data_IF_899045153334
#
_entry.id   IF_899045153334
#
_cell.length_a   1.000
_cell.length_b   1.000
_cell.length_c   1.000
_cell.angle_alpha   90.00
_cell.angle_beta   90.00
_cell.angle_gamma   90.00
#
_symmetry.space_group_name_H-M   'P 1'
#
loop_
_entity.id
_entity.type
_entity.pdbx_description
1 polymer ?
#
# COMPACT_ATOMS: atom_id res chain seq x y z
N UNK A 1 -7.46 22.67 -12.32
CA UNK A 1 -5.96 21.77 -12.05
C UNK A 1 -6.81 21.30 -10.66
N UNK A 2 -7.24 21.76 -9.71
CA UNK A 2 -7.52 21.43 -8.47
C UNK A 2 -8.71 20.45 -8.27
N UNK A 3 -9.43 20.28 -9.34
CA UNK A 3 -10.80 19.01 -9.82
C UNK A 3 -10.17 17.51 -9.50
N UNK A 4 -8.92 17.64 -10.11
CA UNK A 4 -8.56 16.33 -9.66
C UNK A 4 -8.10 15.66 -8.66
N UNK A 5 -7.80 16.48 -7.89
CA UNK A 5 -7.39 15.85 -6.60
C UNK A 5 -8.93 15.64 -5.81
N UNK A 6 -9.82 16.52 -5.93
CA UNK A 6 -11.29 16.42 -5.49
C UNK A 6 -12.34 15.05 -5.73
N UNK A 7 -11.97 14.88 -7.26
CA UNK A 7 -13.13 13.79 -7.32
C UNK A 7 -12.25 12.34 -8.04
N UNK A 8 -10.75 12.34 -8.40
CA UNK A 8 -10.38 10.90 -7.57
C UNK A 8 -9.60 10.15 -6.06
N UNK A 9 -10.36 9.01 -6.34
CA UNK A 9 -9.32 7.98 -5.26
C UNK A 9 -8.87 6.98 -5.42
N UNK A 10 -7.97 6.80 -4.59
CA UNK A 10 -6.84 5.55 -4.34
C UNK A 10 -7.31 4.22 -5.38
N UNK A 11 -8.55 4.19 -5.15
CA UNK A 11 -8.97 2.92 -6.01
C UNK A 11 -8.96 3.04 -7.55
N UNK A 12 -9.27 4.23 -7.72
CA UNK A 12 -9.16 4.68 -9.38
C UNK A 12 -7.30 4.33 -9.91
N UNK A 13 -6.54 4.13 -8.71
CA UNK A 13 -4.88 4.50 -9.18
C UNK A 13 -4.90 2.38 -9.16
N UNK A 14 -5.53 1.36 -8.59
CA UNK A 14 -5.90 0.06 -8.81
C UNK A 14 -5.79 -0.66 -9.68
N UNK A 15 -6.49 0.14 -10.39
CA UNK A 15 -6.47 -0.51 -11.63
C UNK A 15 -5.41 -1.13 -12.68
N UNK A 16 -5.39 -2.27 -13.13
CA UNK A 16 -4.38 -3.15 -13.74
C UNK A 16 -3.57 -2.89 -13.12
N UNK A 17 -2.93 -2.51 -11.71
CA UNK A 17 -1.74 -2.96 -11.13
C UNK A 17 -1.61 -4.32 -10.73
N UNK A 18 -0.44 -5.09 -10.59
CA UNK A 18 -0.51 -6.21 -10.07
C UNK A 18 -0.58 -6.35 -8.59
N UNK A 19 -0.89 -7.49 -8.60
CA UNK A 19 -0.68 -7.66 -6.56
C UNK A 19 0.58 -7.87 -6.36
N UNK A 20 0.57 -7.25 -4.66
CA UNK A 20 1.54 -7.24 -3.83
C UNK A 20 3.01 -8.27 -3.90
N UNK A 21 3.85 -8.27 -4.40
CA UNK A 21 4.83 -9.44 -4.29
C UNK A 21 5.27 -8.89 -2.34
N UNK A 22 5.40 -10.18 -2.35
CA UNK A 22 5.83 -10.38 -0.62
C UNK A 22 7.35 -10.65 -0.68
N UNK A 23 8.45 -9.88 -0.26
CA UNK A 23 9.63 -10.28 0.13
C UNK A 23 9.66 -11.07 1.22
N UNK A 24 10.46 -12.18 1.65
CA UNK A 24 10.27 -12.27 2.89
C UNK A 24 11.72 -11.77 3.61
N UNK A 25 11.79 -11.99 4.76
CA UNK A 25 12.91 -11.12 5.48
C UNK A 25 14.06 -12.54 6.01
N UNK A 26 13.57 -13.79 5.78
CA UNK A 26 14.65 -14.87 5.38
C UNK A 26 15.47 -15.02 4.39
N UNK A 27 14.87 -14.04 3.29
CA UNK A 27 15.91 -14.57 2.23
C UNK A 27 16.57 -13.74 1.65
N UNK A 28 17.95 -13.71 1.08
CA UNK A 28 19.35 -13.57 0.49
C UNK A 28 19.33 -12.07 0.58
N UNK A 29 20.80 -11.40 0.33
CA UNK A 29 20.80 -10.17 0.00
C UNK A 29 20.69 -10.08 -1.63
N UNK A 30 21.48 -11.28 -2.26
CA UNK A 30 21.60 -11.96 -3.65
C UNK A 30 20.02 -12.03 -4.31
N UNK A 31 18.94 -12.51 -3.44
CA UNK A 31 17.94 -12.69 -3.96
C UNK A 31 17.32 -11.24 -4.14
N UNK A 32 17.77 -10.45 -3.22
CA UNK A 32 16.85 -8.89 -2.62
C UNK A 32 17.40 -8.29 -3.90
N UNK A 33 18.97 -8.33 -4.67
CA UNK A 33 19.28 -7.67 -5.52
C UNK A 33 18.65 -8.18 -6.67
N UNK A 34 18.17 -9.29 -7.34
CA UNK A 34 17.69 -9.46 -8.37
C UNK A 34 16.12 -9.08 -8.41
N UNK A 35 15.45 -8.76 -7.29
CA UNK A 35 14.22 -8.75 -7.01
C UNK A 35 14.18 -6.99 -7.34
N UNK A 36 15.38 -6.05 -6.67
CA UNK A 36 15.26 -4.55 -7.01
C UNK A 36 15.59 -4.73 -8.15
N UNK A 37 16.54 -5.10 -9.28
CA UNK A 37 16.73 -4.88 -10.24
C UNK A 37 15.47 -5.51 -11.97
N UNK A 38 14.40 -6.10 -11.10
CA UNK A 38 13.39 -6.46 -11.97
C UNK A 38 12.57 -5.69 -11.94
N UNK A 39 12.77 -4.58 -10.27
CA UNK A 39 12.00 -3.66 -9.45
C UNK A 39 12.09 -2.33 -10.85
N UNK A 40 11.00 -1.61 -11.27
CA UNK A 40 10.91 -0.47 -11.96
C UNK A 40 11.07 1.25 -10.93
N UNK A 41 10.75 0.64 -9.28
CA UNK A 41 11.30 1.78 -8.67
C UNK A 41 12.68 1.19 -7.67
N UNK A 42 13.26 0.17 -7.89
CA UNK A 42 14.47 0.15 -7.27
C UNK A 42 14.50 -0.31 -5.92
N UNK A 43 13.02 -0.40 -5.17
CA UNK A 43 12.96 -0.72 -3.79
C UNK A 43 11.76 -1.79 -3.48
N UNK A 44 12.20 -2.68 -2.62
CA UNK A 44 11.24 -3.73 -2.24
C UNK A 44 10.48 -3.84 -0.75
N UNK A 45 9.32 -4.44 -0.79
CA UNK A 45 8.64 -4.26 0.68
C UNK A 45 8.94 -5.71 1.38
N UNK A 46 9.51 -5.63 2.27
CA UNK A 46 10.25 -6.85 2.74
C UNK A 46 9.27 -7.18 4.40
N UNK A 47 8.64 -8.65 4.36
CA UNK A 47 7.84 -9.13 4.89
C UNK A 47 8.08 -9.97 6.26
N UNK A 48 7.76 -10.41 7.39
CA UNK A 48 7.79 -11.51 7.63
C UNK A 48 7.23 -12.69 7.52
N UNK A 49 7.11 -13.66 7.46
CA UNK A 49 6.96 -14.69 7.51
C UNK A 49 5.22 -14.82 8.87
N UNK A 50 4.29 -15.51 8.18
CA UNK A 50 2.89 -15.92 8.23
C UNK A 50 3.25 -16.85 9.54
N UNK A 51 3.30 -16.72 10.68
CA UNK A 51 2.90 -17.95 11.30
C UNK A 51 1.87 -18.83 11.61
N UNK A 52 0.77 -18.53 10.77
CA UNK A 52 -0.58 -18.95 10.98
C UNK A 52 -1.66 -18.36 11.49
N UNK A 53 -1.42 -17.02 12.61
CA UNK A 53 -1.96 -16.21 13.03
C UNK A 53 -2.87 -15.52 12.17
N UNK A 54 -4.09 -15.04 11.65
CA UNK A 54 -4.86 -13.84 10.94
C UNK A 54 -4.17 -12.59 11.57
N UNK A 55 -2.83 -12.40 11.47
CA UNK A 55 -2.66 -11.02 11.65
C UNK A 55 -2.56 -9.96 10.58
N UNK A 56 -2.96 -8.50 10.48
CA UNK A 56 -3.76 -7.79 9.61
C UNK A 56 -2.39 -8.06 8.79
N UNK A 57 -2.27 -8.10 7.55
CA UNK A 57 -1.54 -7.58 6.72
C UNK A 57 0.06 -6.45 6.89
N UNK A 58 -0.30 -5.45 7.69
CA UNK A 58 0.70 -4.13 7.77
C UNK A 58 1.08 -4.35 9.10
N UNK A 59 1.22 -5.86 9.67
CA UNK A 59 1.77 -5.60 10.84
C UNK A 59 3.06 -7.13 10.33
N UNK A 60 2.86 -7.22 9.22
CA UNK A 60 3.76 -8.02 8.84
C UNK A 60 4.99 -7.34 8.48
N UNK A 61 4.34 -5.85 7.69
CA UNK A 61 5.57 -5.40 7.18
C UNK A 61 7.03 -4.77 8.12
N UNK A 62 7.97 -5.31 7.23
CA UNK A 62 9.17 -4.81 7.97
C UNK A 62 10.22 -3.68 7.82
N UNK A 63 9.91 -3.34 6.18
CA UNK A 63 10.37 -2.09 5.56
C UNK A 63 10.52 -2.29 4.30
N UNK A 64 11.26 -1.21 3.61
CA UNK A 64 11.24 -1.26 2.47
C UNK A 64 13.13 -1.24 2.28
N UNK A 65 13.79 -1.85 1.18
CA UNK A 65 15.15 -2.61 0.98
C UNK A 65 15.29 -1.37 -0.82
N UNK A 66 16.13 -0.46 -0.31
CA UNK A 66 16.55 -0.64 -1.62
C UNK A 66 17.86 -0.32 -1.68
N UNK A 67 18.27 -0.13 -3.76
CA UNK A 67 19.84 -0.48 -4.02
C UNK A 67 20.74 -0.01 -3.01
N UNK A 68 20.65 1.10 -2.74
CA UNK A 68 21.46 2.09 -1.72
C UNK A 68 21.62 1.81 -0.42
N UNK A 69 20.95 0.56 0.15
CA UNK A 69 20.44 0.24 1.57
C UNK A 69 21.45 -1.00 0.94
N UNK A 70 21.50 -2.13 0.47
CA UNK A 70 22.32 -3.06 0.17
C UNK A 70 23.80 -2.95 -0.42
N UNK A 71 23.62 -1.52 -1.23
CA UNK A 71 24.99 -1.14 -1.54
C UNK A 71 25.68 -0.78 -0.12
N UNK A 72 24.87 0.29 0.78
CA UNK A 72 25.69 0.77 2.13
C UNK A 72 26.55 -0.52 2.93
N UNK A 73 25.36 -1.36 3.00
CA UNK A 73 25.85 -2.73 3.29
C UNK A 73 27.17 -3.76 2.85
N UNK A 74 27.59 -4.02 1.82
CA UNK A 74 28.31 -4.45 0.84
C UNK A 74 29.65 -3.56 1.29
N UNK A 75 29.34 -2.01 1.35
CA UNK A 75 30.11 -1.46 1.26
C UNK A 75 31.20 -1.67 2.96
N UNK A 76 30.03 -1.88 4.08
CA UNK A 76 30.39 -1.81 5.04
C UNK A 76 31.19 -3.41 5.80
N UNK A 77 30.83 -4.44 4.76
CA UNK A 77 31.37 -6.06 5.06
C UNK A 77 32.75 -5.84 4.49
N UNK A 78 33.56 -4.90 4.04
CA UNK A 78 34.75 -4.60 4.10
C UNK A 78 35.85 -5.65 2.87
N UNK A 79 35.42 -6.65 2.40
CA UNK A 79 35.97 -7.65 1.70
C UNK A 79 35.36 -8.92 1.60
N UNK A 80 34.36 -9.04 2.26
CA UNK A 80 33.52 -10.68 2.64
C UNK A 80 32.15 -10.80 1.98
N UNK A 81 32.63 -10.01 0.61
CA UNK A 81 31.14 -10.29 -0.44
C UNK A 81 30.50 -11.35 -0.49
N UNK A 82 31.27 -12.45 -0.45
CA UNK A 82 30.66 -13.74 -0.89
C UNK A 82 29.72 -13.89 0.82
N UNK A 83 29.99 -13.51 1.87
CA UNK A 83 29.23 -13.79 3.04
C UNK A 83 28.35 -12.80 3.00
N UNK A 84 28.46 -11.70 2.75
CA UNK A 84 27.51 -10.40 2.57
C UNK A 84 26.35 -10.66 1.50
N UNK A 85 26.66 -11.56 0.43
CA UNK A 85 25.35 -11.75 -0.72
C UNK A 85 24.70 -12.83 -0.10
N UNK A 86 24.92 -13.89 1.20
CA UNK A 86 24.26 -14.88 1.94
C UNK A 86 23.57 -14.56 3.21
N UNK A 87 24.08 -13.47 3.96
CA UNK A 87 23.24 -13.01 5.03
C UNK A 87 21.65 -12.60 4.89
N UNK A 88 20.38 -13.19 5.57
CA UNK A 88 19.59 -12.50 5.38
C UNK A 88 18.83 -10.92 5.13
N UNK A 89 18.05 -10.55 4.54
CA UNK A 89 17.71 -9.03 4.22
C UNK A 89 17.28 -8.50 5.75
N UNK A 90 16.45 -9.35 6.51
CA UNK A 90 16.39 -8.79 8.14
C UNK A 90 17.97 -8.22 8.73
N UNK A 91 18.82 -8.40 8.27
CA UNK A 91 20.35 -7.77 9.01
C UNK A 91 20.68 -6.39 8.03
N UNK A 92 19.76 -6.51 6.93
CA UNK A 92 20.23 -5.31 5.96
C UNK A 92 18.97 -4.08 6.40
N UNK A 93 17.83 -4.92 6.25
CA UNK A 93 16.55 -3.89 6.04
C UNK A 93 16.29 -3.10 8.07
N UNK A 94 16.42 -2.07 7.94
CA UNK A 94 16.22 -1.02 8.54
C UNK A 94 14.46 -1.13 9.08
N UNK A 95 14.35 -1.94 10.15
CA UNK A 95 12.99 -2.13 10.28
C UNK A 95 12.00 -0.82 10.45
N UNK A 96 11.09 -0.26 10.01
CA UNK A 96 9.94 0.70 10.15
C UNK A 96 8.74 0.78 9.52
N UNK A 97 7.98 0.06 10.57
CA UNK A 97 6.26 0.26 10.07
C UNK A 97 5.72 1.29 9.70
N UNK A 98 6.48 2.70 9.82
CA UNK A 98 5.98 3.76 9.59
C UNK A 98 5.67 4.28 8.02
N UNK A 99 6.53 3.23 7.67
CA UNK A 99 6.62 3.39 5.40
C UNK A 99 5.63 2.75 4.89
N UNK A 100 4.69 1.95 5.13
CA UNK A 100 3.88 1.45 4.75
C UNK A 100 2.58 1.39 5.57
N UNK A 101 1.36 1.83 4.77
CA UNK A 101 -0.30 2.20 5.58
C UNK A 101 -1.04 1.49 4.73
N UNK A 102 -1.61 0.92 5.36
CA UNK A 102 -2.83 0.09 4.81
C UNK A 102 -4.12 1.31 4.88
N UNK A 103 -4.76 1.08 3.58
CA UNK A 103 -5.47 2.70 3.11
C UNK A 103 -6.90 1.77 2.30
N UNK A 104 -8.16 2.58 2.29
CA UNK A 104 -8.82 2.66 2.20
C UNK A 104 -9.45 2.82 0.82
N UNK A 105 -10.17 2.08 -0.41
CA UNK A 105 -9.66 2.10 -1.75
C UNK A 105 -10.75 3.79 -2.45
N UNK A 106 -11.84 4.15 -1.03
CA UNK A 106 -12.41 5.11 -1.24
C UNK A 106 -11.56 6.46 -0.70
N UNK A 107 -10.32 6.09 -0.35
CA UNK A 107 -9.85 7.10 0.18
C UNK A 107 -8.73 8.51 -0.75
N UNK A 108 -9.40 9.60 -0.10
CA UNK A 108 -8.92 10.71 -1.40
C UNK A 108 -7.82 10.90 -1.69
N UNK A 109 -7.07 11.27 -2.94
CA UNK A 109 -6.03 11.13 -3.61
C UNK A 109 -4.80 12.47 -2.62
N UNK A 110 -5.72 13.44 -2.35
CA UNK A 110 -5.49 14.26 -1.00
C UNK A 110 -5.01 14.07 -0.36
N UNK A 111 -5.62 13.01 0.12
CA UNK A 111 -5.53 12.60 1.94
C UNK A 111 -4.12 11.65 1.99
N UNK A 112 -4.55 10.65 0.87
CA UNK A 112 -2.91 9.79 0.45
C UNK A 112 -1.95 10.73 0.10
N UNK A 113 -1.51 11.50 -0.11
CA UNK A 113 -0.80 12.75 -0.43
C UNK A 113 -0.19 13.31 0.82
N UNK A 114 -1.24 13.57 1.91
CA UNK A 114 -1.05 14.16 3.19
C UNK A 114 0.00 12.98 3.67
N UNK A 115 -0.40 11.60 3.80
CA UNK A 115 0.20 10.09 4.18
C UNK A 115 1.59 10.46 4.06
N UNK A 116 1.66 10.62 2.48
CA UNK A 116 2.96 10.58 1.49
C UNK A 116 3.84 11.48 2.55
N UNK A 117 4.03 12.83 2.59
CA UNK A 117 4.11 14.19 3.34
C UNK A 117 4.73 13.49 4.54
N UNK A 118 3.74 12.94 5.51
CA UNK A 118 4.21 12.63 6.54
C UNK A 118 5.00 11.34 6.57
N UNK A 119 5.53 10.97 5.57
CA UNK A 119 6.67 9.91 5.41
C UNK A 119 5.92 8.35 5.24
N UNK A 120 5.27 8.29 4.82
CA UNK A 120 4.66 7.21 4.08
C UNK A 120 5.20 6.88 2.85
N UNK A 121 5.52 6.15 2.77
CA UNK A 121 6.15 5.67 1.41
C UNK A 121 5.00 4.93 0.31
N UNK A 122 4.65 3.96 1.02
CA UNK A 122 3.75 2.82 0.09
C UNK A 122 2.34 2.41 0.34
N UNK A 123 1.36 3.01 -0.04
CA UNK A 123 0.17 2.73 0.32
C UNK A 123 -0.70 1.05 0.02
N UNK A 124 -0.98 0.31 1.04
CA UNK A 124 -1.42 -1.02 0.88
C UNK A 124 -3.23 -0.82 0.54
N UNK A 125 -3.45 -1.37 -0.04
CA UNK A 125 -5.10 -1.11 -0.78
C UNK A 125 -5.19 -2.64 -0.97
N UNK A 126 -6.75 -2.59 -0.48
CA UNK A 126 -7.18 -4.20 -0.50
C UNK A 126 -8.01 -4.32 -2.04
N UNK A 127 -7.87 -5.16 -2.38
CA UNK A 127 -8.34 -5.72 -4.18
C UNK A 127 -9.12 -6.97 -3.71
N UNK A 128 -10.81 -6.98 -4.06
CA UNK A 128 -11.57 -7.62 -3.62
C UNK A 128 -12.44 -7.46 -3.47
N UNK A 129 -12.97 -6.26 -2.53
CA UNK A 129 -14.17 -5.45 -2.96
C UNK A 129 -14.10 -5.13 -3.94
N UNK A 130 -15.72 -5.58 -4.61
CA UNK A 130 -15.42 -5.08 -6.23
C UNK A 130 -15.97 -3.39 -6.07
N UNK A 131 -15.04 -3.06 -5.66
CA UNK A 131 -14.90 -0.95 -6.48
C UNK A 131 -15.26 -0.65 -7.55
N UNK A 132 -16.94 -0.72 -7.09
CA UNK A 132 -17.89 -0.61 -8.35
C UNK A 132 -18.11 1.00 -8.49
N UNK A 133 -17.07 1.61 -7.29
CA UNK A 133 -17.28 3.25 -7.16
C UNK A 133 -16.64 3.97 -8.14
N UNK A 134 -17.53 4.14 -9.94
CA UNK A 134 -17.09 5.44 -10.58
C UNK A 134 -16.82 6.41 -9.45
N UNK A 135 -15.50 7.14 -9.81
CA UNK A 135 -15.17 8.63 -9.25
C UNK A 135 -16.71 9.37 -8.67
N UNK A 136 -17.13 9.69 -7.41
CA UNK A 136 -18.18 10.12 -7.06
C UNK A 136 -17.54 11.65 -7.17
N UNK A 137 -18.15 12.27 -8.07
CA UNK A 137 -18.88 13.50 -8.10
C UNK A 137 -18.83 13.97 -7.32
N UNK A 138 -18.74 14.25 -5.63
CA UNK A 138 -18.69 14.97 -4.52
C UNK A 138 -19.13 14.24 -3.26
N UNK A 139 -18.38 14.04 -2.70
CA UNK A 139 -18.62 13.83 -0.96
C UNK A 139 -18.16 14.56 -0.19
N UNK A 140 -18.46 16.02 -0.47
CA UNK A 140 -18.20 17.16 0.41
C UNK A 140 -18.46 17.07 2.01
N UNK A 141 -19.08 15.78 2.33
CA UNK A 141 -19.11 15.26 3.37
C UNK A 141 -18.18 13.88 4.05
N UNK A 142 -16.98 14.07 3.79
CA UNK A 142 -15.91 12.85 4.48
C UNK A 142 -15.73 13.56 5.53
N UNK A 143 -15.95 13.74 6.48
CA UNK A 143 -15.58 14.81 7.58
C UNK A 143 -15.46 13.82 8.82
N UNK A 144 -14.07 13.95 8.69
CA UNK A 144 -13.28 13.61 9.93
C UNK A 144 -12.82 12.20 10.88
N UNK A 145 -13.85 10.92 10.29
CA UNK A 145 -14.00 10.34 11.05
C UNK A 145 -12.54 8.87 11.30
N UNK A 146 -12.17 9.11 9.82
CA UNK A 146 -11.27 8.03 9.79
C UNK A 146 -9.69 8.12 10.88
N UNK A 147 -9.42 9.09 10.80
CA UNK A 147 -8.34 9.26 12.32
C UNK A 147 -8.95 8.91 13.48
N UNK A 148 -10.15 8.25 13.75
CA UNK A 148 -9.99 8.04 15.05
C UNK A 148 -10.26 6.29 15.51
N UNK A 149 -10.32 5.22 14.88
CA UNK A 149 -9.83 3.76 14.62
C UNK A 149 -8.57 3.15 15.26
N UNK A 150 -8.06 3.32 16.12
CA UNK A 150 -6.43 2.84 16.45
C UNK A 150 -6.44 2.85 18.03
N UNK A 151 -7.33 2.64 18.82
CA UNK A 151 -7.37 2.46 20.20
C UNK A 151 -8.90 2.29 20.57
N UNK A 152 -9.17 1.45 21.54
CA UNK A 152 -10.32 1.15 22.46
C UNK A 152 -11.19 0.10 21.77
N UNK A 153 -11.14 -1.09 22.24
CA UNK A 153 -12.07 -2.21 22.07
C UNK A 153 -12.02 -2.04 23.61
N UNK A 154 -13.42 -1.79 23.69
CA UNK A 154 -14.35 -1.65 24.92
C UNK A 154 -15.80 -1.57 24.72
N UNK A 155 -16.83 -2.00 24.99
CA UNK A 155 -18.19 -1.57 25.09
C UNK A 155 -18.90 -0.07 24.47
N UNK A 156 -20.02 -0.68 23.74
CA UNK A 156 -21.51 -0.02 23.91
C UNK A 156 -22.43 -0.68 23.37
N UNK A 157 -23.30 -1.19 24.28
CA UNK A 157 -24.08 -1.56 24.12
C UNK A 157 -25.63 -1.29 23.74
N UNK A 158 -26.85 -1.94 23.16
CA UNK A 158 -28.17 -1.76 22.81
C UNK A 158 -28.45 -0.74 21.53
N UNK A 159 -29.55 -1.82 21.06
CA UNK A 159 -29.88 -2.83 20.96
C UNK A 159 -30.90 -2.67 19.70
N UNK A 160 -31.99 -3.60 19.22
CA UNK A 160 -33.44 -4.30 18.61
C UNK A 160 -33.37 -4.89 17.34
N UNK A 161 -33.43 -5.97 17.06
CA UNK A 161 -34.11 -6.54 15.76
C UNK A 161 -33.46 -7.62 15.34
N UNK A 162 -33.49 -9.11 15.81
CA UNK A 162 -33.69 -10.70 15.19
C UNK A 162 -34.29 -10.78 14.53
N UNK A 163 -33.95 -11.43 13.27
CA UNK A 163 -34.24 -12.94 13.33
C UNK A 163 -33.34 -13.63 13.03
N UNK A 164 -33.75 -14.97 13.63
CA UNK A 164 -32.59 -16.08 13.71
C UNK A 164 -32.91 -16.81 12.53
N UNK A 165 -32.08 -16.81 11.68
CA UNK A 165 -31.28 -17.89 10.59
C UNK A 165 -30.18 -18.01 10.83
N UNK A 166 -29.77 -19.54 11.46
CA UNK A 166 -28.38 -20.02 11.59
C UNK A 166 -27.93 -20.53 10.62
N UNK A 167 -27.27 -20.22 9.80
CA UNK A 167 -26.50 -20.15 8.74
C UNK A 167 -24.92 -19.67 9.25
N UNK A 168 -23.90 -21.08 9.58
CA UNK A 168 -22.51 -21.20 9.76
C UNK A 168 -21.63 -20.81 8.07
N UNK A 169 -22.06 -19.56 7.93
CA UNK A 169 -21.10 -19.19 6.74
C UNK A 169 -19.85 -19.25 7.42
N UNK A 170 -18.89 -20.05 8.14
CA UNK A 170 -17.36 -19.91 7.41
C UNK A 170 -17.23 -18.59 6.82
N UNK A 171 -16.89 -17.97 6.70
CA UNK A 171 -16.15 -16.49 5.48
C UNK A 171 -15.22 -17.65 5.21
N UNK A 172 -15.17 -17.96 3.60
CA UNK A 172 -14.04 -18.13 3.07
C UNK A 172 -12.74 -16.98 3.72
N UNK A 173 -11.63 -18.10 3.95
CA UNK A 173 -10.51 -17.73 3.90
C UNK A 173 -10.26 -16.54 2.74
N UNK A 174 -10.97 -15.35 2.16
CA UNK A 174 -10.53 -15.00 0.99
C UNK A 174 -9.87 -14.57 1.01
N UNK A 175 -8.48 -15.04 0.46
CA UNK A 175 -7.17 -14.52 0.08
C UNK A 175 -7.21 -12.47 0.00
N UNK A 176 -7.54 -11.83 1.00
CA UNK A 176 -7.83 -10.56 0.69
C UNK A 176 -6.53 -9.91 -0.63
N UNK A 177 -6.73 -9.94 -1.83
CA UNK A 177 -5.14 -9.74 -3.00
C UNK A 177 -5.08 -8.33 -2.01
N UNK A 178 -3.70 -7.80 -2.21
CA UNK A 178 -3.33 -6.31 -2.00
C UNK A 178 -3.25 -5.89 -3.52
N UNK A 179 -2.49 -4.21 -3.50
CA UNK A 179 -2.16 -3.42 -3.82
C UNK A 179 -1.11 -2.37 -3.15
N UNK A 180 0.27 -2.32 -3.58
CA UNK A 180 0.81 -1.63 -2.82
C UNK A 180 0.88 -0.59 -4.17
N UNK A 181 0.72 0.73 -3.66
CA UNK A 181 0.87 1.94 -4.37
C UNK A 181 1.89 3.12 -3.93
N UNK A 182 2.87 3.34 -5.00
CA UNK A 182 3.88 3.99 -4.39
C UNK A 182 3.52 5.44 -4.70
N UNK A 183 4.54 6.51 -4.58
CA UNK A 183 4.44 7.83 -4.98
C UNK A 183 4.25 8.16 -6.63
N UNK A 184 5.11 7.61 -7.26
CA UNK A 184 5.35 7.20 -8.77
C UNK A 184 4.50 7.27 -9.36
N UNK A 185 3.59 6.32 -8.82
CA UNK A 185 2.03 5.58 -9.33
C UNK A 185 1.08 7.20 -8.78
N UNK A 186 0.95 7.89 -8.28
CA UNK A 186 0.13 8.72 -7.94
C UNK A 186 0.60 9.88 -9.12
N UNK A 187 1.87 10.57 -8.37
CA UNK A 187 2.68 10.87 -9.88
C UNK A 187 2.50 10.75 -11.77
N UNK A 188 2.37 9.43 -11.83
CA UNK A 188 1.90 8.64 -13.22
C UNK A 188 0.53 8.96 -13.63
N UNK A 189 -0.04 8.89 -12.75
CA UNK A 189 -1.53 8.84 -12.82
C UNK A 189 -1.84 10.53 -12.70
N UNK A 190 -1.49 11.90 -12.49
CA UNK A 190 -1.43 12.62 -11.72
C UNK A 190 -1.35 13.41 -13.32
N UNK A 191 -0.11 13.06 -14.32
CA UNK A 191 0.16 13.22 -15.35
C UNK A 191 -0.34 13.34 -16.34
N UNK A 192 -0.99 11.87 -16.30
CA UNK A 192 -1.65 11.44 -17.44
C UNK A 192 -3.26 12.32 -17.36
N UNK A 193 -3.44 11.92 -16.47
CA UNK A 193 -5.03 13.22 -16.27
C UNK A 193 -4.68 14.24 -16.20
N UNK A 194 -3.43 15.20 -16.47
CA UNK A 194 -3.31 16.45 -16.84
C UNK A 194 -2.69 16.69 -18.37
N UNK A 195 -2.14 15.33 -19.47
CA UNK A 195 -2.34 14.77 -20.59
C UNK A 195 -3.69 15.21 -21.43
N UNK A 196 -4.35 14.07 -20.52
CA UNK A 196 -5.65 14.74 -21.52
C UNK A 196 -6.77 15.65 -21.42
N UNK A 197 -6.54 16.86 -20.55
CA UNK A 197 -6.93 17.49 -20.28
C UNK A 197 -6.41 18.98 -21.11
N UNK A 198 -5.37 19.05 -21.37
CA UNK A 198 -4.40 19.90 -22.48
C UNK A 198 -4.97 19.30 -23.87
N UNK A 199 -5.96 18.64 -24.41
CA UNK A 199 -6.36 17.89 -25.49
C UNK A 199 -8.17 18.53 -25.11
N UNK A 200 -8.61 19.80 -24.35
CA UNK A 200 -9.86 20.28 -24.91
C UNK A 200 -10.02 20.88 -25.93
N UNK A 201 -11.04 20.66 -27.61
CA UNK A 201 -10.99 21.56 -28.28
C UNK A 201 -11.31 22.69 -27.65
N UNK A 202 -11.06 24.09 -28.63
CA UNK A 202 -11.18 25.27 -29.13
C UNK A 202 -12.54 25.60 -28.86
N UNK A 203 -13.41 26.58 -27.67
CA UNK A 203 -14.80 26.75 -27.21
C UNK A 203 -15.08 27.37 -28.90
N UNK A 204 -16.28 26.62 -29.63
CA UNK A 204 -16.82 27.55 -30.63
C UNK A 204 -17.20 29.00 -30.16
N UNK A 205 -16.35 29.66 -30.98
CA UNK A 205 -16.88 31.44 -31.17
C UNK A 205 -18.14 31.26 -31.97
#
# INVERSE_FOLDING_TARGET
MASVFLHHVIGDLTVGKPEVVEFLDSETVESAIRAIGECAEGAITVWRRSDGEARPKAERFVGILNSLDVVAFIAKAGGDQDKAMRTPVSEVVMPNQGLLKEVDPGTRLIDALEMMKQGVRRLLVRKGLTWRGVSKRFSILYNGKWLKNFKDSANASNAAGQPSSSSSSRLPSDEYKYCCLSREDIIRFLIAALSLLSLSPPSPH
#
